data_IF_183845764253
#
_entry.id   IF_183845764253
#
_cell.length_a   1.000
_cell.length_b   1.000
_cell.length_c   1.000
_cell.angle_alpha   90.00
_cell.angle_beta   90.00
_cell.angle_gamma   90.00
#
_symmetry.space_group_name_H-M   'P 1'
#
loop_
_entity.id
_entity.type
_entity.pdbx_description
1 polymer ?
#
# COMPACT_ATOMS: atom_id res chain seq x y z
N UNK A 1 38.01 1.70 55.07
CA UNK A 1 35.99 1.23 54.31
C UNK A 1 36.20 1.93 53.14
N UNK A 2 36.56 1.45 52.00
CA UNK A 2 36.73 2.63 50.41
C UNK A 2 34.60 2.16 50.15
N UNK A 3 34.04 3.15 50.34
CA UNK A 3 32.69 3.09 49.56
C UNK A 3 32.49 3.79 48.07
N UNK A 4 32.56 2.48 47.25
CA UNK A 4 32.51 2.68 46.02
C UNK A 4 31.57 2.81 45.28
N UNK A 5 31.03 4.21 44.94
CA UNK A 5 29.49 4.13 44.70
C UNK A 5 29.91 3.85 43.20
N UNK A 6 28.95 3.29 43.01
CA UNK A 6 28.39 2.81 41.56
C UNK A 6 27.50 3.71 40.83
N UNK A 7 27.79 4.38 39.92
CA UNK A 7 26.85 5.21 39.07
C UNK A 7 26.22 3.92 38.28
N UNK A 8 25.21 3.54 38.39
CA UNK A 8 24.18 3.27 37.64
C UNK A 8 23.85 4.48 36.49
N UNK A 9 24.12 4.69 35.63
CA UNK A 9 23.53 5.55 34.42
C UNK A 9 22.25 5.01 33.74
N UNK A 10 21.11 5.48 34.39
CA UNK A 10 19.97 5.23 33.86
C UNK A 10 19.65 6.09 32.21
N UNK A 11 20.52 5.40 31.44
CA UNK A 11 19.75 5.40 30.16
C UNK A 11 18.43 5.60 29.71
N UNK A 12 17.91 6.60 30.09
CA UNK A 12 16.14 6.65 29.09
C UNK A 12 16.69 6.65 27.84
N UNK A 13 15.76 5.42 27.53
CA UNK A 13 15.70 5.52 26.15
C UNK A 13 15.17 6.48 25.87
N UNK A 14 15.53 7.10 24.73
CA UNK A 14 15.42 8.32 24.25
C UNK A 14 14.20 7.26 23.04
N UNK A 15 12.93 8.04 23.45
CA UNK A 15 11.59 6.81 22.54
C UNK A 15 11.73 7.60 21.32
N UNK A 16 12.40 7.68 20.12
CA UNK A 16 12.60 8.01 18.75
C UNK A 16 11.17 8.38 18.80
N UNK A 17 11.48 9.86 17.96
CA UNK A 17 10.26 10.25 17.51
C UNK A 17 9.80 9.79 16.15
N UNK A 18 8.87 8.96 15.84
CA UNK A 18 8.04 8.79 14.75
C UNK A 18 8.18 9.72 13.77
N UNK A 19 8.10 9.96 12.76
CA UNK A 19 8.09 10.80 11.22
C UNK A 19 7.34 10.17 10.12
N UNK A 20 6.66 11.10 9.68
CA UNK A 20 5.59 10.74 8.44
C UNK A 20 6.43 11.00 7.00
N UNK A 21 5.92 10.44 6.04
CA UNK A 21 6.75 11.16 5.02
C UNK A 21 5.39 10.09 3.95
N UNK A 22 5.21 11.19 3.41
CA UNK A 22 4.15 10.81 1.93
C UNK A 22 4.55 11.15 0.60
N UNK A 23 4.35 9.88 -0.01
CA UNK A 23 4.85 9.79 -1.79
C UNK A 23 3.64 9.52 -2.50
N UNK A 24 3.51 10.34 -4.03
CA UNK A 24 2.43 10.26 -4.45
C UNK A 24 2.50 9.28 -6.00
N UNK A 25 1.58 8.94 -6.09
CA UNK A 25 2.00 8.29 -7.59
C UNK A 25 1.88 9.17 -8.63
N UNK A 26 2.49 9.38 -9.62
CA UNK A 26 1.70 9.77 -11.10
C UNK A 26 0.39 9.72 -11.05
N UNK A 27 -0.26 10.99 -12.00
CA UNK A 27 -1.81 11.22 -11.61
C UNK A 27 -2.21 9.86 -12.32
N UNK A 28 -3.28 8.71 -12.08
CA UNK A 28 -4.40 7.68 -12.84
C UNK A 28 -5.41 8.32 -13.06
N UNK A 29 -5.40 8.76 -14.07
CA UNK A 29 -6.59 8.89 -14.89
C UNK A 29 -7.49 7.90 -15.51
N UNK A 30 -8.82 8.06 -14.63
CA UNK A 30 -9.75 6.97 -15.15
C UNK A 30 -11.34 7.33 -15.67
N UNK A 31 -11.97 6.96 -16.55
CA UNK A 31 -13.13 7.11 -17.13
C UNK A 31 -13.74 6.35 -15.94
N UNK A 32 -15.62 6.54 -16.02
CA UNK A 32 -16.11 5.91 -14.79
C UNK A 32 -16.54 4.73 -14.98
N UNK A 33 -16.01 3.70 -14.15
CA UNK A 33 -15.85 2.12 -14.64
C UNK A 33 -14.87 1.65 -15.15
N UNK A 34 -13.60 2.40 -15.19
CA UNK A 34 -12.40 2.58 -15.39
C UNK A 34 -11.31 1.68 -14.33
N UNK A 35 -10.73 0.85 -14.66
CA UNK A 35 -9.44 -0.03 -13.55
C UNK A 35 -8.15 0.31 -13.83
N UNK A 36 -7.33 0.63 -12.84
CA UNK A 36 -5.88 0.64 -12.90
C UNK A 36 -5.75 -0.05 -12.50
N UNK A 37 -4.22 -1.23 -12.84
CA UNK A 37 -3.94 -2.06 -12.39
C UNK A 37 -1.74 -2.14 -12.52
N UNK A 38 -1.54 -0.47 -11.95
CA UNK A 38 -0.24 0.45 -12.68
C UNK A 38 0.64 0.14 -12.03
N UNK A 39 1.95 0.11 -12.28
CA UNK A 39 3.16 0.00 -11.44
C UNK A 39 3.91 1.32 -11.09
N UNK A 40 3.87 1.86 -9.68
CA UNK A 40 4.17 3.51 -9.97
C UNK A 40 5.75 3.38 -9.04
N UNK A 41 6.44 4.70 -9.29
CA UNK A 41 7.75 4.81 -8.54
C UNK A 41 7.73 5.70 -7.74
N UNK A 42 7.61 5.52 -6.37
CA UNK A 42 7.80 6.30 -5.25
C UNK A 42 8.83 6.57 -4.55
N UNK A 43 9.07 7.72 -4.60
CA UNK A 43 10.58 8.25 -3.71
C UNK A 43 10.40 8.17 -2.36
N UNK A 44 11.51 7.54 -1.73
CA UNK A 44 11.10 7.49 -0.26
C UNK A 44 12.22 8.03 0.41
N UNK A 45 12.53 8.43 1.65
CA UNK A 45 13.68 8.90 2.37
C UNK A 45 14.66 7.84 2.49
N UNK A 46 15.71 8.51 1.99
CA UNK A 46 17.12 7.42 1.67
C UNK A 46 17.22 6.65 2.95
N UNK A 47 17.21 5.91 2.85
CA UNK A 47 17.81 4.56 3.73
C UNK A 47 18.83 4.20 4.49
N UNK A 48 19.22 3.55 5.47
CA UNK A 48 18.32 2.94 6.00
C UNK A 48 17.38 3.60 7.43
N UNK A 49 15.89 3.15 7.03
CA UNK A 49 15.07 3.53 7.67
C UNK A 49 14.10 2.76 8.22
N UNK A 50 13.65 2.80 9.65
CA UNK A 50 12.61 1.80 10.16
C UNK A 50 10.54 1.99 10.08
N UNK A 51 10.59 1.64 9.30
CA UNK A 51 9.22 1.67 9.00
C UNK A 51 8.05 1.04 9.93
N UNK A 52 7.61 2.02 10.77
CA UNK A 52 6.30 1.27 11.58
C UNK A 52 5.00 1.28 11.32
N UNK A 53 4.61 2.19 9.95
CA UNK A 53 3.44 2.33 9.91
C UNK A 53 3.14 2.42 8.39
N UNK A 54 2.46 1.73 7.36
CA UNK A 54 2.08 2.46 6.39
C UNK A 54 0.82 2.14 5.65
N UNK A 55 0.46 3.31 5.41
CA UNK A 55 -0.87 3.65 4.32
C UNK A 55 -1.37 3.79 3.00
N UNK A 56 -1.91 3.32 2.19
CA UNK A 56 -2.57 4.18 1.54
C UNK A 56 -3.67 4.45 1.14
N UNK A 57 -3.80 5.59 0.56
CA UNK A 57 -5.57 6.44 -0.22
C UNK A 57 -5.71 6.95 -0.75
N UNK A 58 -6.79 7.05 -2.05
CA UNK A 58 -6.43 7.47 -2.88
C UNK A 58 -7.25 9.47 -3.09
N UNK A 59 -6.83 9.92 -3.37
CA UNK A 59 -6.63 11.46 -3.28
C UNK A 59 -6.45 11.99 -4.80
N UNK A 60 -7.51 13.15 -5.00
CA UNK A 60 -7.33 14.04 -5.98
C UNK A 60 -6.02 15.67 -5.87
N UNK A 61 -5.52 15.86 -6.47
CA UNK A 61 -4.82 17.14 -6.51
C UNK A 61 -5.28 18.13 -7.68
N UNK A 62 -5.62 19.12 -7.14
CA UNK A 62 -6.16 20.12 -7.47
C UNK A 62 -5.10 21.12 -8.02
N UNK A 63 -5.59 22.07 -9.15
CA UNK A 63 -4.84 22.71 -10.22
C UNK A 63 -3.88 23.68 -9.00
N UNK A 64 -4.38 23.94 -8.11
CA UNK A 64 -3.63 24.73 -6.92
C UNK A 64 -2.02 23.72 -6.03
N UNK A 65 -2.56 22.96 -6.71
CA UNK A 65 -1.33 21.89 -5.52
C UNK A 65 -2.62 21.44 -4.36
N UNK A 66 -3.99 21.43 -3.78
CA UNK A 66 -4.60 21.14 -2.85
C UNK A 66 -5.11 19.74 -3.13
N UNK A 67 -4.48 18.76 -1.77
CA UNK A 67 -4.75 17.38 -1.67
C UNK A 67 -6.18 17.62 -1.09
N UNK A 68 -7.17 16.28 -2.08
CA UNK A 68 -8.14 16.69 -1.79
C UNK A 68 -8.82 14.76 -1.52
N UNK A 69 -9.03 14.67 -0.05
CA UNK A 69 -9.20 13.12 -0.25
C UNK A 69 -10.66 12.55 -0.87
N UNK A 70 -10.51 11.41 -2.15
CA UNK A 70 -11.80 11.05 -2.93
C UNK A 70 -12.59 10.51 -1.64
N UNK A 71 -14.00 10.42 -1.85
CA UNK A 71 -15.00 9.36 -1.02
C UNK A 71 -15.07 8.00 -0.99
N UNK A 72 -14.79 7.58 -0.79
CA UNK A 72 -14.81 5.91 -0.73
C UNK A 72 -16.16 5.31 -1.65
N UNK A 73 -16.61 5.51 -2.03
CA UNK A 73 -17.63 5.57 -2.61
C UNK A 73 -17.48 5.80 -4.29
N UNK A 74 -16.35 6.73 -4.65
CA UNK A 74 -16.14 7.28 -5.92
C UNK A 74 -14.95 6.69 -6.39
N UNK A 75 -14.17 6.52 -5.24
CA UNK A 75 -12.99 5.44 -5.97
C UNK A 75 -12.38 4.27 -4.80
N UNK A 76 -12.50 3.32 -5.54
CA UNK A 76 -12.54 1.94 -4.58
C UNK A 76 -10.65 1.44 -4.63
N UNK A 77 -9.65 1.43 -3.79
CA UNK A 77 -8.72 1.07 -3.54
C UNK A 77 -8.70 -0.39 -3.21
N UNK A 78 -8.63 -1.15 -4.26
CA UNK A 78 -8.85 -3.14 -4.12
C UNK A 78 -7.71 -2.97 -3.08
N UNK A 79 -6.08 -3.31 -4.01
CA UNK A 79 -5.25 -3.34 -3.44
C UNK A 79 -4.02 -2.52 -3.91
N UNK A 80 -2.45 -2.36 -3.14
CA UNK A 80 -1.74 -2.33 -3.42
C UNK A 80 -0.72 -3.10 -2.96
N UNK A 81 0.47 -3.77 -4.06
CA UNK A 81 1.85 -4.01 -3.75
C UNK A 81 2.84 -3.32 -4.01
N UNK A 82 3.47 -2.98 -2.71
CA UNK A 82 4.77 -2.65 -2.24
C UNK A 82 6.20 -3.44 -2.81
N UNK A 83 6.97 -3.15 -3.85
CA UNK A 83 8.17 -3.76 -3.81
C UNK A 83 9.52 -3.03 -4.00
N UNK A 84 10.58 -3.55 -4.23
CA UNK A 84 11.65 -2.76 -4.69
C UNK A 84 12.71 -3.00 -5.57
N UNK A 85 13.72 -1.62 -6.01
CA UNK A 85 14.30 -2.17 -7.18
C UNK A 85 16.22 -2.23 -6.52
N UNK A 86 15.65 -1.70 -5.54
CA UNK A 86 17.48 -1.78 -5.14
C UNK A 86 18.62 -2.87 -4.79
N UNK A 87 19.46 -3.19 -5.30
CA UNK A 87 20.05 -3.92 -5.34
C UNK A 87 20.73 -5.22 -4.27
N UNK A 88 20.19 -4.15 -3.04
CA UNK A 88 20.18 -5.64 -1.97
C UNK A 88 19.18 -6.47 -1.97
N UNK A 89 18.31 -6.53 -2.89
CA UNK A 89 17.02 -7.35 -2.91
C UNK A 89 17.36 -8.40 -4.07
N UNK A 90 18.25 -7.78 -5.08
CA UNK A 90 19.01 -8.72 -6.55
C UNK A 90 18.48 -10.19 -6.61
N UNK A 91 18.71 -10.85 -5.17
CA UNK A 91 18.83 -12.43 -4.87
C UNK A 91 17.38 -12.68 -4.59
N UNK A 92 16.38 -11.58 -5.03
CA UNK A 92 15.10 -12.12 -5.00
C UNK A 92 14.23 -11.26 -7.05
N UNK A 93 15.41 -11.30 -7.67
CA UNK A 93 14.71 -10.82 -9.20
C UNK A 93 14.67 -12.80 -9.55
N UNK A 94 13.53 -13.05 -10.81
CA UNK A 94 12.84 -13.65 -11.22
C UNK A 94 12.50 -14.56 -10.28
N UNK A 95 12.02 -14.92 -8.80
CA UNK A 95 10.92 -15.21 -7.89
C UNK A 95 9.72 -15.06 -8.72
N UNK A 96 9.19 -15.56 -9.03
CA UNK A 96 7.72 -15.68 -9.61
C UNK A 96 6.48 -15.61 -8.57
N UNK A 97 5.64 -14.62 -8.24
CA UNK A 97 4.72 -13.84 -7.56
C UNK A 97 3.54 -13.14 -8.40
N UNK A 98 2.01 -13.38 -8.21
CA UNK A 98 1.19 -12.79 -8.95
C UNK A 98 1.58 -11.41 -8.43
N UNK A 99 1.06 -10.55 -9.53
CA UNK A 99 1.01 -9.25 -10.03
C UNK A 99 2.91 -8.45 -9.55
N UNK A 100 4.03 -9.57 -10.12
CA UNK A 100 5.20 -9.12 -9.94
C UNK A 100 5.74 -8.50 -12.05
N UNK A 101 6.00 -7.21 -11.97
CA UNK A 101 6.59 -6.81 -13.39
C UNK A 101 7.99 -7.40 -13.12
N UNK A 102 8.79 -7.27 -14.31
CA UNK A 102 9.74 -6.91 -15.19
C UNK A 102 11.02 -6.93 -13.78
N UNK A 103 11.86 -6.93 -13.03
CA UNK A 103 13.00 -5.82 -12.50
C UNK A 103 12.61 -6.01 -11.08
N UNK A 104 11.46 -5.84 -10.66
CA UNK A 104 10.55 -5.93 -9.13
C UNK A 104 11.34 -6.88 -8.43
N UNK A 105 12.05 -6.24 -7.37
CA UNK A 105 12.63 -7.36 -6.47
C UNK A 105 11.27 -7.96 -5.25
N UNK A 106 11.50 -8.65 -4.91
CA UNK A 106 10.80 -9.08 -3.37
C UNK A 106 11.27 -8.51 -2.26
N UNK A 107 11.62 -6.63 -2.43
CA UNK A 107 11.97 -6.26 -1.19
C UNK A 107 10.67 -5.48 -1.09
N UNK A 108 10.73 -5.63 0.45
CA UNK A 108 9.09 -4.97 0.75
C UNK A 108 7.65 -5.61 0.05
N UNK A 109 6.81 -6.09 1.03
CA UNK A 109 5.62 -6.83 0.78
C UNK A 109 4.82 -6.26 1.56
N UNK A 110 4.19 -5.34 1.34
CA UNK A 110 2.87 -4.47 1.81
C UNK A 110 1.68 -3.89 1.31
N UNK A 111 0.70 -4.53 1.54
CA UNK A 111 -0.72 -4.10 0.74
C UNK A 111 -1.48 -5.13 0.00
N UNK A 112 -0.81 -6.21 -0.11
CA UNK A 112 -1.06 -7.77 -0.16
C UNK A 112 -2.29 -8.11 0.70
N UNK A 113 -3.45 -7.51 0.17
CA UNK A 113 -5.00 -8.55 0.66
C UNK A 113 -5.86 -8.07 1.80
N UNK A 114 -5.87 -6.44 1.40
CA UNK A 114 -7.17 -5.70 2.37
C UNK A 114 -7.50 -4.39 1.43
N UNK A 115 -8.89 -4.20 1.35
CA UNK A 115 -9.15 -2.74 0.81
C UNK A 115 -8.37 -1.60 1.59
N UNK A 116 -7.28 -1.14 1.24
CA UNK A 116 -6.53 -0.32 1.98
C UNK A 116 -6.64 0.72 2.60
N UNK A 117 -7.47 1.41 2.32
CA UNK A 117 -8.02 2.68 2.23
C UNK A 117 -9.03 2.93 4.13
N UNK A 118 -8.11 3.40 5.18
CA UNK A 118 -8.40 3.11 6.57
C UNK A 118 -8.21 1.73 7.24
N UNK A 119 -7.20 1.27 6.51
CA UNK A 119 -6.63 -0.10 6.90
C UNK A 119 -5.35 -0.41 7.30
N UNK A 120 -4.93 0.66 7.69
CA UNK A 120 -2.65 0.99 7.43
C UNK A 120 -2.74 -0.47 8.01
N UNK A 121 -1.24 -0.87 7.57
CA UNK A 121 -0.05 -1.86 7.82
C UNK A 121 0.27 -1.41 9.54
N UNK A 122 0.39 -1.97 10.53
CA UNK A 122 1.19 -1.45 11.60
C UNK A 122 1.93 -2.38 12.06
N UNK A 123 3.54 -2.21 12.12
CA UNK A 123 4.38 -2.97 12.79
C UNK A 123 4.85 -2.05 14.03
N UNK A 124 3.91 -3.02 15.68
CA UNK A 124 4.28 -2.28 16.97
C UNK A 124 5.58 -3.29 17.60
N UNK A 125 5.98 -2.35 18.67
CA UNK A 125 7.42 -2.25 18.97
C UNK A 125 7.72 -3.96 19.43
N UNK A 126 8.56 -4.43 19.58
CA UNK A 126 9.94 -4.36 18.58
C UNK A 126 10.03 -4.26 17.39
N UNK A 127 8.93 -4.83 16.46
CA UNK A 127 8.95 -4.55 15.37
C UNK A 127 9.05 -3.42 14.50
N UNK A 128 9.53 -3.61 13.26
CA UNK A 128 9.64 -2.49 12.31
C UNK A 128 10.13 -3.39 10.84
N UNK A 129 9.38 -2.72 10.01
CA UNK A 129 10.30 -2.94 8.74
C UNK A 129 11.79 -1.99 8.01
N UNK A 130 12.87 -2.44 7.66
CA UNK A 130 14.23 -2.13 7.43
C UNK A 130 14.33 -1.99 5.88
N UNK A 131 14.38 -0.63 5.78
CA UNK A 131 14.91 -0.37 4.63
C UNK A 131 16.35 -0.27 4.10
N UNK A 132 17.15 -0.72 2.76
CA UNK A 132 18.39 -1.09 2.91
C UNK A 132 19.07 0.12 2.71
N UNK A 133 20.48 0.45 3.32
CA UNK A 133 21.44 1.43 2.82
C UNK A 133 21.25 2.24 1.60
N UNK A 134 21.02 3.30 1.55
CA UNK A 134 21.08 3.98 0.05
C UNK A 134 19.22 3.50 -0.67
N UNK A 135 18.71 2.78 -0.17
CA UNK A 135 17.53 2.87 -0.48
C UNK A 135 16.72 3.95 -0.86
N UNK A 136 15.96 4.55 -2.01
CA UNK A 136 15.66 5.95 -1.85
C UNK A 136 14.22 5.81 -3.18
N UNK A 137 13.66 4.46 -2.98
CA UNK A 137 12.64 4.37 -4.11
C UNK A 137 12.01 3.19 -3.85
N UNK A 138 10.51 2.92 -3.92
CA UNK A 138 10.15 2.08 -4.13
C UNK A 138 8.94 1.63 -5.03
N UNK A 139 8.34 0.48 -5.62
CA UNK A 139 7.40 0.44 -6.78
C UNK A 139 6.22 -0.10 -6.12
N UNK A 140 5.38 0.75 -6.46
CA UNK A 140 4.02 0.37 -5.92
C UNK A 140 2.64 0.21 -7.19
N UNK A 141 2.78 -1.38 -6.66
CA UNK A 141 1.55 -1.73 -7.89
C UNK A 141 0.29 -1.07 -7.14
N UNK A 142 -0.53 -0.65 -7.88
CA UNK A 142 -1.52 0.01 -7.20
C UNK A 142 -3.07 -0.39 -8.03
N UNK A 143 -3.85 -0.81 -7.98
CA UNK A 143 -4.63 -1.61 -8.25
C UNK A 143 -6.17 -0.30 -7.39
N UNK A 144 -7.01 0.43 -8.50
CA UNK A 144 -8.10 1.39 -8.33
C UNK A 144 -8.92 1.42 -9.53
N UNK A 145 -10.10 1.81 -8.83
CA UNK A 145 -11.15 1.34 -9.79
C UNK A 145 -12.22 2.73 -9.61
N UNK A 146 -12.65 3.35 -10.87
CA UNK A 146 -13.36 4.74 -10.50
C UNK A 146 -14.74 4.36 -10.31
N UNK A 147 -15.60 4.01 -8.95
CA UNK A 147 -16.79 4.38 -8.68
C UNK A 147 -17.75 5.58 -9.03
N UNK A 148 -16.83 6.54 -9.08
CA UNK A 148 -17.87 7.96 -9.22
C UNK A 148 -18.82 7.57 -10.25
N UNK A 149 -20.53 8.14 -9.64
CA UNK A 149 -21.50 8.46 -10.34
C UNK A 149 -22.31 7.17 -10.84
N UNK A 150 -21.48 5.66 -9.91
CA UNK A 150 -22.39 4.56 -10.31
C UNK A 150 -23.62 4.40 -9.21
N UNK A 151 -24.63 3.72 -9.33
CA UNK A 151 -25.15 3.13 -9.07
C UNK A 151 -24.97 2.21 -7.99
N UNK A 152 -25.34 1.83 -6.91
CA UNK A 152 -24.75 1.00 -5.82
C UNK A 152 -24.64 -0.13 -6.20
N UNK A 153 -25.44 -0.46 -6.61
CA UNK A 153 -25.65 -1.95 -7.37
C UNK A 153 -24.47 -2.15 -8.45
N UNK A 154 -24.41 -1.31 -9.48
CA UNK A 154 -23.60 -1.47 -9.88
C UNK A 154 -21.77 -1.50 -9.57
N UNK A 155 -21.68 0.04 -8.30
CA UNK A 155 -20.43 -0.24 -7.60
C UNK A 155 -19.79 -1.42 -6.84
N UNK A 156 -20.95 -2.48 -6.31
CA UNK A 156 -21.04 -3.49 -5.67
C UNK A 156 -20.06 -4.58 -6.37
N UNK A 157 -20.38 -4.40 -8.03
CA UNK A 157 -20.29 -5.25 -8.70
C UNK A 157 -18.56 -5.12 -9.42
N UNK A 158 -18.00 -3.64 -9.32
CA UNK A 158 -16.44 -3.47 -9.16
C UNK A 158 -15.79 -4.10 -8.20
N UNK A 159 -16.34 -4.10 -6.94
CA UNK A 159 -15.49 -4.74 -6.05
C UNK A 159 -14.82 -6.35 -6.38
N UNK A 160 -13.40 -6.30 -7.10
CA UNK A 160 -12.82 -7.36 -7.80
C UNK A 160 -13.30 -8.54 -6.99
N UNK A 161 -13.67 -8.82 -5.46
CA UNK A 161 -14.48 -9.61 -4.85
C UNK A 161 -15.86 -10.08 -5.51
N UNK A 162 -16.00 -10.47 -6.09
CA UNK A 162 -17.63 -10.25 -6.84
C UNK A 162 -18.60 -11.49 -5.92
N UNK A 163 -17.99 -11.64 -4.94
CA UNK A 163 -18.97 -12.65 -3.99
C UNK A 163 -19.43 -12.12 -2.62
N UNK A 164 -20.82 -12.04 -2.61
CA UNK A 164 -21.67 -11.41 -0.85
C UNK A 164 -22.48 -12.56 -0.82
N UNK A 165 -23.27 -12.29 -0.25
CA UNK A 165 -24.57 -12.80 0.06
C UNK A 165 -25.66 -12.49 -0.50
N UNK A 166 -25.23 -11.51 -1.55
CA UNK A 166 -26.41 -10.90 -2.15
C UNK A 166 -26.27 -11.30 -3.76
N UNK A 167 -25.19 -11.93 -3.92
CA UNK A 167 -24.99 -12.69 -4.88
C UNK A 167 -25.71 -13.87 -5.14
N UNK A 168 -26.09 -13.54 -6.51
CA UNK A 168 -26.89 -15.23 -6.87
C UNK A 168 -25.89 -16.29 -8.07
N UNK A 169 -25.71 -17.24 -7.48
CA UNK A 169 -25.32 -18.04 -7.79
C UNK A 169 -25.81 -19.58 -8.11
N UNK A 170 -26.48 -19.03 -9.44
CA UNK A 170 -27.28 -19.98 -10.04
C UNK A 170 -27.09 -20.00 -11.07
N UNK A 171 -27.16 -21.35 -12.01
CA UNK A 171 -26.78 -21.75 -13.34
C UNK A 171 -25.21 -21.35 -13.36
N UNK A 172 -24.56 -22.04 -12.93
CA UNK A 172 -23.02 -22.37 -12.89
C UNK A 172 -22.45 -20.12 -12.77
N UNK A 173 -23.44 -19.25 -13.09
CA UNK A 173 -23.54 -18.05 -13.35
C UNK A 173 -23.50 -17.62 -11.77
N UNK A 174 -22.55 -16.38 -11.94
CA UNK A 174 -22.41 -15.16 -10.61
C UNK A 174 -23.35 -14.14 -11.02
N UNK A 175 -24.58 -13.70 -10.74
CA UNK A 175 -25.65 -12.72 -11.23
C UNK A 175 -26.03 -12.60 -12.52
N UNK A 176 -25.96 -14.04 -13.15
CA UNK A 176 -26.36 -13.64 -14.64
C UNK A 176 -25.01 -14.03 -15.44
N UNK A 177 -23.81 -13.69 -14.91
CA UNK A 177 -22.49 -13.30 -15.78
C UNK A 177 -21.57 -14.67 -15.69
N UNK A 178 -20.97 -15.24 -16.61
CA UNK A 178 -20.37 -16.27 -16.72
C UNK A 178 -18.90 -15.80 -15.78
N UNK A 179 -18.64 -16.77 -15.01
CA UNK A 179 -17.81 -17.18 -13.71
C UNK A 179 -16.65 -16.20 -14.76
N UNK A 180 -15.60 -15.39 -14.52
CA UNK A 180 -14.43 -15.03 -15.14
C UNK A 180 -13.56 -16.08 -15.10
#
# INVERSE_FOLDING_TARGET
MKITTLLLSVAGSAVAIRRSYTAYTQPIILDQGGVSNAFHVLKIPKGPIAVYRFAGDIVEIAADGTVIPTPTYDAYLHHHVVGSRHKHYEDQKGKWTPMKPEGMYRGVGFGAGTETRGTPQEFYHPYAFLTAEGEDEWIANVHIINTRQMAPEKAHRCLECPCTSEDDFSDDKINGMENP
#
